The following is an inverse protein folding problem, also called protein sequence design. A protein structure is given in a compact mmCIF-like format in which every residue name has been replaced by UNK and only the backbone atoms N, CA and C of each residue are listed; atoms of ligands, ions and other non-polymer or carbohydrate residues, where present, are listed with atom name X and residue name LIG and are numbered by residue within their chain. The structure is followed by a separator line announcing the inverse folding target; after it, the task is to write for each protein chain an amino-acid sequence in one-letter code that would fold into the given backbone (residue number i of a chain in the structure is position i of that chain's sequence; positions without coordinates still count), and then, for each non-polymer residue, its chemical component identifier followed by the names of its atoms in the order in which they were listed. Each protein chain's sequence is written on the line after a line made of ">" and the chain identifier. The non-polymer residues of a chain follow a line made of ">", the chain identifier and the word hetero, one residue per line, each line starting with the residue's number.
data_IF_908892256416
#
_entry.id   IF_908892256416
#
_cell.length_a   1.000
_cell.length_b   1.000
_cell.length_c   1.000
_cell.angle_alpha   90.00
_cell.angle_beta   90.00
_cell.angle_gamma   90.00
#
_symmetry.space_group_name_H-M   'P 1'
#
loop_
_entity.id
_entity.type
_entity.pdbx_description
1 polymer ?
#
# COMPACT_ATOMS: atom_id res chain seq x y z
N UNK A 1 -12.12 -0.45 -18.27
CA UNK A 1 -10.96 -0.97 -17.46
C UNK A 1 -11.01 -0.11 -15.53
N UNK A 2 -11.17 1.21 -15.76
CA UNK A 2 -11.45 1.58 -14.47
C UNK A 2 -12.29 1.80 -13.62
N UNK A 3 -13.53 1.51 -14.27
CA UNK A 3 -14.73 0.68 -13.21
C UNK A 3 -14.37 -0.20 -12.68
N UNK A 4 -13.90 -1.44 -13.41
CA UNK A 4 -13.33 -2.52 -12.69
C UNK A 4 -12.38 -2.45 -11.43
N UNK A 5 -11.52 -1.62 -11.60
CA UNK A 5 -10.33 -1.48 -10.38
C UNK A 5 -11.30 -0.37 -9.41
N UNK A 6 -11.92 0.57 -9.39
CA UNK A 6 -13.18 1.22 -8.34
C UNK A 6 -14.08 0.00 -7.51
N UNK A 7 -14.39 -1.28 -8.40
CA UNK A 7 -14.97 -1.91 -7.87
C UNK A 7 -14.10 -2.99 -6.92
N UNK A 8 -12.76 -3.63 -7.63
CA UNK A 8 -11.78 -4.12 -6.54
C UNK A 8 -11.50 -3.32 -5.42
N UNK A 9 -11.24 -1.89 -5.69
CA UNK A 9 -10.99 -0.98 -4.42
C UNK A 9 -11.97 -1.09 -3.41
N UNK A 10 -13.20 -1.27 -3.96
CA UNK A 10 -14.48 -1.03 -2.28
C UNK A 10 -14.34 -2.56 -2.37
N UNK A 11 -14.25 -3.47 -2.79
CA UNK A 11 -13.99 -5.09 -2.77
C UNK A 11 -13.12 -5.48 -1.44
N UNK A 12 -12.08 -4.67 -1.52
CA UNK A 12 -10.71 -4.69 -1.03
C UNK A 12 -10.49 -3.78 0.10
N UNK A 13 -11.05 -2.90 0.26
CA UNK A 13 -10.77 -2.00 1.80
C UNK A 13 -12.43 -2.70 2.52
N UNK A 14 -13.10 -3.09 1.72
CA UNK A 14 -13.86 -3.96 2.94
C UNK A 14 -13.28 -4.94 3.30
N UNK A 15 -12.85 -5.99 2.75
CA UNK A 15 -11.54 -6.94 3.14
C UNK A 15 -10.68 -6.70 3.97
N UNK A 16 -10.16 -5.75 3.78
CA UNK A 16 -8.87 -5.16 4.99
C UNK A 16 -9.76 -4.66 6.11
N UNK A 17 -10.58 -4.08 6.16
CA UNK A 17 -11.27 -3.62 7.27
C UNK A 17 -12.00 -5.18 8.04
N UNK A 18 -12.31 -5.81 7.55
CA UNK A 18 -12.65 -7.14 7.88
C UNK A 18 -11.29 -8.06 8.16
N UNK A 19 -10.37 -7.95 7.99
CA UNK A 19 -9.49 -8.84 7.97
C UNK A 19 -8.38 -8.33 8.28
N UNK A 20 -8.14 -7.53 9.00
CA UNK A 20 -6.67 -6.32 8.81
C UNK A 20 -5.23 -7.38 8.81
N UNK A 21 -5.26 -8.87 9.78
CA UNK A 21 -4.18 -9.00 9.39
C UNK A 21 -3.35 -9.85 7.94
N UNK A 22 -4.48 -9.32 7.17
CA UNK A 22 -4.38 -10.79 5.84
C UNK A 22 -3.21 -9.12 5.10
N UNK A 23 -2.29 -8.99 5.09
CA UNK A 23 -1.20 -8.56 4.57
C UNK A 23 -1.44 -8.57 2.92
N UNK A 24 -1.32 -10.07 2.41
CA UNK A 24 -1.79 -10.11 0.62
C UNK A 24 -2.25 -9.82 0.37
N UNK A 25 -3.85 -9.27 0.86
CA UNK A 25 -5.01 -8.14 0.62
C UNK A 25 -4.73 -7.45 0.48
N UNK A 26 -3.45 -6.42 1.30
CA UNK A 26 -3.09 -5.37 1.43
C UNK A 26 -2.40 -4.88 0.23
N UNK A 27 -1.63 -5.40 -0.77
CA UNK A 27 -1.14 -5.46 -1.68
C UNK A 27 -1.82 -5.47 -3.14
N UNK A 28 -2.88 -6.39 -2.78
CA UNK A 28 -3.94 -6.33 -4.28
C UNK A 28 -4.80 -4.85 -4.02
N UNK A 29 -4.85 -4.68 -2.48
CA UNK A 29 -5.52 -2.99 -2.51
C UNK A 29 -4.58 -1.70 -3.16
N UNK A 30 -3.48 -2.11 -2.76
CA UNK A 30 -2.32 -1.27 -3.05
C UNK A 30 -2.49 -1.16 -4.77
N UNK A 31 -2.03 -2.68 -5.28
CA UNK A 31 -2.17 -2.33 -6.93
C UNK A 31 -3.21 -2.03 -7.82
N UNK A 32 -4.47 -1.97 -6.87
CA UNK A 32 -5.77 -1.38 -7.44
C UNK A 32 -5.81 -0.02 -7.43
N UNK A 33 -5.04 0.40 -6.20
CA UNK A 33 -5.27 1.54 -6.45
C UNK A 33 -4.14 2.82 -7.41
N UNK A 34 -2.78 1.73 -7.54
CA UNK A 34 -2.15 2.25 -8.26
C UNK A 34 -2.88 2.23 -9.96
N UNK A 35 -3.71 1.63 -10.27
CA UNK A 35 -4.46 1.39 -11.62
C UNK A 35 -5.30 2.53 -11.76
N UNK A 36 -5.37 3.33 -10.44
CA UNK A 36 -6.52 4.28 -10.57
C UNK A 36 -5.63 6.10 -10.39
N UNK A 37 -4.66 5.87 -10.62
CA UNK A 37 -3.41 6.62 -10.21
C UNK A 37 -3.61 7.34 -9.11
N UNK A 38 -4.20 7.07 -7.69
CA UNK A 38 -3.78 6.88 -6.51
C UNK A 38 -2.52 6.29 -5.95
N UNK A 39 -1.23 6.64 -6.21
CA UNK A 39 -0.12 6.45 -6.33
C UNK A 39 0.74 6.59 -4.77
N UNK A 40 -0.04 7.43 -4.26
CA UNK A 40 0.53 7.44 -3.27
C UNK A 40 0.14 6.90 -1.92
N UNK A 41 -1.13 6.96 -1.90
CA UNK A 41 -2.04 5.85 -1.42
C UNK A 41 -1.58 4.66 -1.21
N UNK A 42 -1.21 4.08 -2.32
CA UNK A 42 -0.87 2.54 -3.27
C UNK A 42 0.93 2.14 -2.29
N UNK A 43 1.46 3.15 -2.54
CA UNK A 43 2.98 3.27 -2.23
C UNK A 43 2.70 3.48 -0.27
N UNK A 44 2.52 3.89 0.13
CA UNK A 44 2.15 4.18 1.58
C UNK A 44 1.72 2.69 1.66
N UNK A 45 0.82 1.88 1.25
CA UNK A 45 0.11 1.13 1.83
C UNK A 45 0.71 -0.50 1.45
N UNK A 46 1.58 -0.31 -0.07
CA UNK A 46 2.70 -1.20 -0.13
C UNK A 46 3.65 -1.53 1.07
N UNK A 47 4.43 0.02 1.32
CA UNK A 47 5.51 0.00 2.43
C UNK A 47 5.16 -0.63 4.20
N UNK A 48 3.51 -0.18 4.00
CA UNK A 48 3.04 -0.52 5.51
C UNK A 48 3.27 -1.62 5.79
N UNK A 49 3.21 -2.79 4.00
CA UNK A 49 2.54 -4.39 4.15
C UNK A 49 4.20 -4.95 4.47
N UNK A 50 5.37 -4.52 3.06
CA UNK A 50 6.20 -5.09 3.18
C UNK A 50 7.31 -5.06 4.30
N UNK A 51 7.36 -3.58 5.09
CA UNK A 51 8.19 -3.51 5.80
C UNK A 51 8.15 -4.58 7.26
N UNK A 52 6.72 -5.29 7.37
CA UNK A 52 6.55 -6.56 8.22
C UNK A 52 7.09 -8.17 8.23
N UNK A 53 7.76 -7.76 6.62
CA UNK A 53 8.54 -9.06 5.84
C UNK A 53 9.90 -8.85 7.15
N UNK A 54 9.99 -10.37 7.52
CA UNK A 54 11.97 -10.37 8.07
C UNK A 54 12.90 -9.95 7.58
N UNK A 55 12.58 -10.15 6.73
CA UNK A 55 14.06 -9.78 5.82
C UNK A 55 14.51 -8.01 5.74
N UNK A 56 13.38 -7.44 5.63
CA UNK A 56 13.05 -5.82 5.41
C UNK A 56 12.86 -5.21 6.82
N UNK A 57 12.37 -5.81 7.66
CA UNK A 57 12.50 -5.17 9.22
C UNK A 57 13.76 -4.25 9.52
N UNK A 58 14.91 -4.87 9.21
CA UNK A 58 16.20 -3.76 9.50
C UNK A 58 16.03 -2.64 8.73
N UNK A 59 15.10 -2.67 7.80
CA UNK A 59 14.68 -1.11 7.10
C UNK A 59 13.97 -0.68 7.68
N UNK A 60 13.04 -0.64 8.68
CA UNK A 60 12.18 -0.18 9.05
C UNK A 60 11.93 1.44 9.45
N UNK A 61 13.35 1.46 9.63
CA UNK A 61 13.31 3.37 9.81
C UNK A 61 13.24 3.76 8.54
N UNK A 62 14.30 3.36 7.56
CA UNK A 62 14.25 3.94 6.20
C UNK A 62 12.76 4.07 5.49
N UNK A 63 12.29 2.82 5.44
CA UNK A 63 10.76 2.92 4.47
C UNK A 63 9.78 3.56 5.57
N UNK A 64 10.30 3.62 6.77
CA UNK A 64 8.76 4.36 7.45
C UNK A 64 9.27 5.83 7.02
N UNK A 65 10.44 6.32 7.04
CA UNK A 65 11.03 7.81 6.46
C UNK A 65 10.24 8.02 5.09
N UNK A 66 10.55 7.18 4.10
CA UNK A 66 10.38 7.26 2.79
C UNK A 66 8.95 7.14 2.55
N UNK A 67 7.94 6.80 3.28
CA UNK A 67 6.41 6.27 3.19
C UNK A 67 5.81 7.48 3.75
N UNK A 68 6.43 8.47 4.55
CA UNK A 68 5.76 9.65 4.96
C UNK A 68 6.51 10.85 4.02
N UNK A 69 7.58 10.90 3.36
CA UNK A 69 8.03 11.25 2.54
C UNK A 69 8.14 11.43 1.10
N UNK A 70 7.21 10.72 0.34
CA UNK A 70 7.36 9.82 -1.10
C UNK A 70 7.38 10.98 -2.00
N UNK A 71 6.80 12.32 -1.98
CA UNK A 71 7.07 13.54 -2.84
C UNK A 71 8.01 14.71 -2.67
N UNK A 72 8.67 14.05 -1.13
CA UNK A 72 9.73 14.90 -0.87
C UNK A 72 11.05 14.85 -1.94
N UNK A 73 11.69 16.02 -2.66
CA UNK A 73 12.91 15.93 -3.11
C UNK A 73 14.09 16.72 -2.16
N UNK A 74 14.93 15.66 -2.16
CA UNK A 74 16.28 16.07 -0.99
C UNK A 74 17.33 16.71 -1.89
N UNK A 75 17.36 18.25 -1.91
CA UNK A 75 18.82 18.76 -2.54
C UNK A 75 20.02 18.74 -1.77
#
# INVERSE_FOLDING_TARGET
>A
MYREYEKAITVLEAGVKKFPENDPMKVFLSLAKYNVNDHESAMKLLLETVVKVEEVKEFERAISFYKDHLNEVFK
#
